data_IF_198991932716
#
_entry.id   IF_198991932716
#
_cell.length_a   1.000
_cell.length_b   1.000
_cell.length_c   1.000
_cell.angle_alpha   90.00
_cell.angle_beta   90.00
_cell.angle_gamma   90.00
#
_symmetry.space_group_name_H-M   'P 1'
#
loop_
_entity.id
_entity.type
_entity.pdbx_description
1 polymer ?
#
# COMPACT_ATOMS: atom_id res chain seq x y z
N UNK A 1 -0.58 6.95 27.22
CA UNK A 1 -0.70 5.27 26.69
C UNK A 1 0.72 5.17 26.24
N UNK A 2 1.32 4.60 27.25
CA UNK A 2 2.91 4.22 27.02
C UNK A 2 3.08 3.65 25.67
N UNK A 3 4.32 4.04 24.93
CA UNK A 3 4.84 3.41 23.79
C UNK A 3 5.73 1.96 23.78
N UNK A 4 4.73 1.05 24.11
CA UNK A 4 5.54 -0.21 24.02
C UNK A 4 6.92 0.12 23.12
N UNK A 5 7.98 -0.14 23.62
CA UNK A 5 9.43 -0.78 22.63
C UNK A 5 9.24 -2.44 22.15
N UNK A 6 8.69 -2.45 21.26
CA UNK A 6 9.34 -3.12 20.86
C UNK A 6 10.79 -4.09 20.06
N UNK A 7 11.45 -4.41 21.21
CA UNK A 7 13.28 -4.55 20.71
C UNK A 7 12.87 -5.65 19.21
N UNK A 8 13.99 -5.53 18.51
CA UNK A 8 14.09 -6.30 17.43
C UNK A 8 14.13 -7.93 18.28
N UNK A 9 13.87 -8.92 18.08
CA UNK A 9 14.27 -10.25 18.38
C UNK A 9 15.65 -10.62 17.67
N UNK A 10 16.48 -10.48 16.50
CA UNK A 10 17.53 -10.54 16.40
C UNK A 10 18.32 -9.82 16.46
N UNK A 11 19.76 -9.88 16.24
CA UNK A 11 20.84 -8.99 16.40
C UNK A 11 20.97 -8.81 14.80
N UNK A 12 20.71 -9.67 13.76
CA UNK A 12 20.47 -9.29 12.24
C UNK A 12 19.19 -9.46 11.57
N UNK A 13 18.77 -9.04 10.47
CA UNK A 13 18.09 -8.72 9.70
C UNK A 13 18.41 -8.58 8.22
N UNK A 14 18.13 -9.70 7.07
CA UNK A 14 17.86 -9.90 5.98
C UNK A 14 17.45 -8.62 5.54
N UNK A 15 16.65 -8.60 5.42
CA UNK A 15 15.95 -6.99 4.89
C UNK A 15 15.07 -6.13 6.25
N UNK A 16 15.54 -4.73 5.96
CA UNK A 16 15.22 -3.68 7.26
C UNK A 16 13.93 -2.31 6.43
N UNK A 17 13.04 -2.88 6.74
CA UNK A 17 11.85 -1.87 5.91
C UNK A 17 11.62 -0.35 7.29
N UNK A 18 12.60 0.17 6.76
CA UNK A 18 12.09 2.05 7.43
C UNK A 18 10.75 2.18 7.03
N UNK A 19 9.87 2.68 8.30
CA UNK A 19 8.38 2.54 7.91
C UNK A 19 7.50 1.38 7.82
N UNK A 20 6.10 1.70 8.66
CA UNK A 20 5.28 1.08 8.72
C UNK A 20 4.23 0.90 7.49
N UNK A 21 3.99 2.32 7.31
CA UNK A 21 2.90 3.00 6.61
C UNK A 21 2.23 1.99 5.41
N UNK A 22 1.59 2.34 4.34
CA UNK A 22 0.96 1.55 3.04
C UNK A 22 2.43 0.51 2.17
N UNK A 23 3.06 1.65 2.34
CA UNK A 23 4.29 1.47 1.49
C UNK A 23 5.31 0.03 2.02
N UNK A 24 5.92 0.67 3.43
CA UNK A 24 6.77 -0.70 4.18
C UNK A 24 5.95 -2.14 4.51
N UNK A 25 4.79 -1.52 4.85
CA UNK A 25 3.78 -2.92 5.28
C UNK A 25 3.12 -3.77 3.90
N UNK A 26 3.13 -3.18 2.93
CA UNK A 26 2.98 -3.91 1.43
C UNK A 26 4.29 -4.35 0.84
N UNK A 27 5.74 -4.10 1.32
CA UNK A 27 6.74 -4.55 1.13
C UNK A 27 7.08 -5.51 1.45
N UNK A 28 7.06 -5.41 3.41
CA UNK A 28 6.83 -6.64 4.30
C UNK A 28 5.92 -7.87 3.74
N UNK A 29 5.02 -7.45 3.34
CA UNK A 29 4.39 -8.75 3.20
C UNK A 29 4.21 -8.77 2.29
N UNK A 30 4.00 -8.35 0.82
CA UNK A 30 4.44 -9.19 -0.48
C UNK A 30 5.78 -10.05 -0.40
N UNK A 31 7.00 -9.71 0.07
CA UNK A 31 8.27 -10.28 0.48
C UNK A 31 8.11 -11.39 1.32
N UNK A 32 7.08 -11.58 2.69
CA UNK A 32 7.26 -12.45 3.06
C UNK A 32 6.54 -13.74 2.67
N UNK A 33 5.32 -13.41 1.45
CA UNK A 33 4.59 -14.64 0.55
C UNK A 33 5.66 -15.02 -0.13
N UNK A 34 6.79 -14.55 -0.68
CA UNK A 34 7.60 -14.73 -1.56
C UNK A 34 8.11 -15.78 -1.29
N UNK A 35 8.02 -17.36 -2.29
CA UNK A 35 8.30 -18.53 -1.75
C UNK A 35 10.23 -18.44 -2.14
N UNK A 36 10.51 -18.04 -2.75
CA UNK A 36 11.73 -17.73 -3.10
C UNK A 36 12.74 -16.52 -1.99
N UNK A 37 12.13 -16.20 -1.47
CA UNK A 37 12.13 -15.49 -0.09
C UNK A 37 12.79 -15.96 1.44
N UNK A 38 13.35 -16.80 1.45
CA UNK A 38 13.65 -17.41 2.84
C UNK A 38 13.97 -16.28 4.12
N UNK A 39 14.46 -15.49 3.84
CA UNK A 39 14.91 -14.46 4.90
C UNK A 39 14.08 -13.94 5.68
N UNK A 40 14.79 -12.95 6.70
CA UNK A 40 14.01 -12.29 8.09
C UNK A 40 13.61 -11.01 7.42
N UNK A 41 12.44 -10.26 8.15
CA UNK A 41 12.22 -9.46 7.74
C UNK A 41 11.90 -8.35 9.06
N UNK A 42 12.29 -7.75 9.37
CA UNK A 42 12.17 -6.60 10.28
C UNK A 42 11.48 -5.14 9.83
N UNK A 43 9.75 -4.41 10.08
CA UNK A 43 9.60 -3.65 10.24
C UNK A 43 9.74 -2.83 11.51
N UNK A 44 10.41 -1.30 11.13
CA UNK A 44 10.73 -0.26 12.06
C UNK A 44 10.22 0.73 11.72
N UNK A 45 9.19 1.18 12.86
CA UNK A 45 7.73 2.59 12.68
C UNK A 45 8.20 3.00 13.91
N UNK A 46 8.48 4.36 13.80
CA UNK A 46 8.57 5.50 14.78
C UNK A 46 7.31 5.76 15.38
N UNK A 47 6.17 5.87 14.57
CA UNK A 47 5.48 6.27 15.65
C UNK A 47 3.66 4.98 15.09
N UNK A 48 3.07 4.43 15.87
CA UNK A 48 2.18 3.37 15.69
C UNK A 48 1.38 4.11 15.28
N UNK A 49 0.78 5.36 15.78
CA UNK A 49 -0.39 5.91 15.64
C UNK A 49 -0.55 6.80 13.94
N UNK A 50 0.52 6.53 13.45
CA UNK A 50 0.48 6.94 12.09
C UNK A 50 -0.19 8.32 11.60
N UNK A 51 -0.04 8.84 12.94
CA UNK A 51 -0.98 10.27 12.76
C UNK A 51 0.27 11.27 11.46
N UNK A 52 0.88 10.83 11.78
CA UNK A 52 1.77 12.20 10.32
C UNK A 52 2.37 11.08 9.10
N UNK A 53 1.72 10.02 8.85
CA UNK A 53 1.84 9.06 7.84
C UNK A 53 1.90 9.60 6.52
N UNK A 54 2.16 9.86 5.43
CA UNK A 54 1.48 10.56 4.20
C UNK A 54 0.56 9.56 3.62
N UNK A 55 0.25 7.89 4.23
CA UNK A 55 -1.26 7.27 4.19
C UNK A 55 -2.06 8.22 4.52
N UNK A 56 -2.11 8.69 6.05
CA UNK A 56 -2.82 9.57 7.09
C UNK A 56 -3.72 10.69 5.91
N UNK A 57 -2.51 11.11 5.68
CA UNK A 57 -2.74 12.45 4.98
C UNK A 57 -3.80 12.36 3.59
N UNK A 58 -3.62 11.58 2.65
CA UNK A 58 -3.77 11.01 1.56
C UNK A 58 -5.46 11.45 1.37
N UNK A 59 -6.19 12.19 0.29
CA UNK A 59 -7.46 11.94 -0.41
C UNK A 59 -7.64 10.40 -1.08
N UNK A 60 -7.38 9.76 -0.97
CA UNK A 60 -7.39 8.46 -0.97
C UNK A 60 -7.82 8.34 -2.46
N UNK A 61 -7.67 9.06 -3.45
CA UNK A 61 -7.99 9.06 -4.77
C UNK A 61 -7.08 8.38 -5.53
N UNK A 62 -7.80 7.10 -6.54
CA UNK A 62 -7.42 6.25 -6.90
C UNK A 62 -7.64 6.28 -8.40
N UNK A 63 -6.49 6.55 -9.16
CA UNK A 63 -6.84 6.78 -11.22
C UNK A 63 -6.53 5.52 -11.63
N UNK A 64 -6.45 5.30 -13.11
CA UNK A 64 -6.01 4.15 -13.75
C UNK A 64 -5.22 5.19 -15.57
N UNK A 65 -5.52 6.46 -15.15
CA UNK A 65 -5.65 7.30 -16.46
C UNK A 65 -3.71 7.86 -16.23
N UNK A 66 -3.59 7.15 -16.68
CA UNK A 66 -2.11 7.41 -17.27
C UNK A 66 -1.11 7.49 -18.24
N UNK A 67 -0.35 8.64 -18.99
CA UNK A 67 0.33 8.31 -20.44
C UNK A 67 1.56 7.06 -20.55
N UNK A 68 1.81 6.37 -19.36
CA UNK A 68 2.57 5.32 -19.23
C UNK A 68 2.28 3.76 -19.05
N UNK A 69 2.51 3.13 -20.04
CA UNK A 69 1.83 1.58 -20.28
C UNK A 69 2.03 1.01 -18.54
N UNK A 70 3.10 1.07 -18.23
CA UNK A 70 3.83 0.23 -16.93
C UNK A 70 3.13 1.19 -15.42
N UNK A 71 2.79 2.64 -15.64
CA UNK A 71 1.90 3.48 -14.67
C UNK A 71 0.36 2.76 -14.68
N UNK A 72 -0.37 2.43 -15.62
CA UNK A 72 -1.53 2.38 -15.83
C UNK A 72 -1.37 0.89 -15.43
N UNK A 73 -0.57 -0.61 -16.12
CA UNK A 73 -0.55 -1.80 -15.31
C UNK A 73 -0.87 -1.93 -13.44
N UNK A 74 0.36 -0.97 -13.15
CA UNK A 74 0.27 -0.72 -11.39
C UNK A 74 -1.14 0.08 -10.94
N UNK A 75 -1.64 0.55 -11.15
CA UNK A 75 -2.89 0.88 -10.84
C UNK A 75 -3.99 0.11 -11.05
N UNK A 76 -4.16 -0.54 -12.11
CA UNK A 76 -5.20 -1.69 -12.59
C UNK A 76 -4.93 -2.50 -11.46
N UNK A 77 -3.50 -3.14 -11.23
CA UNK A 77 -3.08 -4.14 -10.20
C UNK A 77 -3.91 -3.04 -8.81
N UNK A 78 -3.38 -2.27 -8.29
CA UNK A 78 -3.86 -1.71 -7.38
C UNK A 78 -5.00 -1.59 -6.98
N UNK A 79 -6.28 -1.41 -8.07
CA UNK A 79 -7.94 -1.34 -7.86
C UNK A 79 -8.17 -2.93 -7.61
N UNK A 80 -7.58 -4.23 -8.48
CA UNK A 80 -8.00 -5.10 -8.18
C UNK A 80 -7.58 -5.56 -6.91
N UNK A 81 -6.37 -5.24 -6.28
CA UNK A 81 -6.07 -5.56 -5.21
C UNK A 81 -6.79 -5.48 -3.93
N UNK A 82 -7.58 -3.59 -4.01
CA UNK A 82 -7.97 -3.43 -3.09
C UNK A 82 -9.70 -3.80 -3.31
N UNK A 83 -10.38 -4.16 -4.31
CA UNK A 83 -11.67 -4.70 -4.41
C UNK A 83 -11.66 -6.10 -3.94
N UNK A 84 -10.45 -6.60 -3.87
CA UNK A 84 -10.36 -8.03 -3.98
C UNK A 84 -9.18 -8.11 -2.39
N UNK A 85 -9.05 -7.24 -1.58
CA UNK A 85 -9.03 -7.14 -0.69
C UNK A 85 -8.34 -8.28 0.55
N UNK A 86 -9.77 -8.40 0.64
CA UNK A 86 -9.86 -9.49 1.91
C UNK A 86 -9.49 -11.20 1.24
N UNK A 87 -9.74 -11.36 0.09
CA UNK A 87 -9.01 -12.71 -0.93
C UNK A 87 -7.71 -13.11 -0.92
N UNK A 88 -7.09 -11.78 -0.73
CA UNK A 88 -5.36 -12.01 -0.46
C UNK A 88 -4.95 -12.60 1.02
N UNK A 89 -5.92 -12.45 1.48
CA UNK A 89 -5.43 -12.47 3.27
C UNK A 89 -6.21 -14.04 3.52
N UNK A 90 -6.77 -14.81 2.48
CA UNK A 90 -7.29 -15.52 2.59
C UNK A 90 -8.87 -15.90 3.34
N UNK A 91 -9.58 -14.68 3.02
CA UNK A 91 -10.65 -14.05 3.52
C UNK A 91 -11.26 -14.48 5.19
N UNK A 92 -9.92 -14.13 5.53
CA UNK A 92 -9.95 -13.98 6.92
C UNK A 92 -10.72 -12.73 7.67
N UNK A 93 -12.01 -12.98 9.01
CA UNK A 93 -12.71 -12.18 8.67
C UNK A 93 -12.51 -10.83 10.24
N UNK A 94 -11.08 -10.82 10.22
CA UNK A 94 -10.51 -10.00 10.76
C UNK A 94 -10.67 -8.71 10.21
N UNK A 95 -10.05 -8.89 8.29
CA UNK A 95 -9.30 -8.03 7.77
C UNK A 95 -11.24 -7.48 6.94
N UNK A 96 -10.97 -5.78 7.15
CA UNK A 96 -12.06 -5.18 6.77
C UNK A 96 -12.29 -5.50 5.30
N UNK A 97 -13.30 -4.91 4.88
CA UNK A 97 -13.58 -5.04 3.71
C UNK A 97 -12.75 -3.39 3.04
N UNK A 98 -12.56 -3.01 2.16
CA UNK A 98 -12.06 -1.54 1.54
C UNK A 98 -12.87 -1.27 1.09
N UNK A 99 -13.80 -0.46 0.99
CA UNK A 99 -14.80 0.58 0.10
C UNK A 99 -14.47 1.48 -0.63
N UNK A 100 -14.80 1.28 -2.39
CA UNK A 100 -14.40 2.28 -3.39
C UNK A 100 -15.50 2.34 -3.99
N UNK A 101 -15.57 3.94 -3.91
CA UNK A 101 -16.51 4.78 -4.91
C UNK A 101 -16.39 4.75 -6.21
N UNK A 102 -16.66 4.27 -7.22
CA UNK A 102 -16.40 5.19 -8.32
C UNK A 102 -17.20 6.08 -8.86
N UNK A 103 -16.65 7.15 -8.98
CA UNK A 103 -17.34 8.29 -9.68
C UNK A 103 -16.69 9.42 -10.83
N UNK A 104 -15.10 8.46 -10.77
CA UNK A 104 -14.72 8.98 -12.16
C UNK A 104 -13.63 10.01 -12.18
N UNK A 105 -13.29 10.41 -13.38
CA UNK A 105 -12.45 11.49 -13.14
C UNK A 105 -12.92 12.84 -14.26
N UNK A 106 -12.56 13.99 -13.76
CA UNK A 106 -13.12 14.83 -14.89
C UNK A 106 -11.70 15.57 -15.28
N UNK A 107 -11.29 15.63 -16.25
CA UNK A 107 -10.22 16.42 -16.64
C UNK A 107 -10.50 17.91 -17.33
N UNK A 108 -9.87 18.86 -17.30
CA UNK A 108 -10.68 19.49 -17.97
C UNK A 108 -9.27 20.19 -18.91
N UNK A 109 -9.65 20.28 -19.94
CA UNK A 109 -8.80 20.79 -21.42
C UNK A 109 -8.98 22.40 -22.00
N UNK A 110 -8.12 22.72 -21.81
CA UNK A 110 -7.81 24.26 -22.81
C UNK A 110 -7.49 24.11 -24.14
N UNK A 111 -7.01 23.37 -24.80
CA UNK A 111 -7.47 23.55 -26.21
C UNK A 111 -7.33 21.52 -26.40
N UNK A 112 -8.58 21.57 -27.82
CA UNK A 112 -8.49 20.56 -28.18
C UNK A 112 -7.58 18.84 -28.26
N UNK A 113 -6.42 19.88 -28.43
CA UNK A 113 -5.16 18.58 -28.78
C UNK A 113 -5.30 18.02 -26.83
N UNK A 114 -5.96 18.62 -26.18
CA UNK A 114 -5.61 17.57 -24.52
C UNK A 114 -6.73 17.34 -24.59
N UNK A 115 -7.75 17.14 -25.26
CA UNK A 115 -9.13 16.69 -24.79
C UNK A 115 -9.38 15.09 -25.39
N UNK A 116 -8.05 14.41 -26.04
CA UNK A 116 -8.10 13.47 -26.57
C UNK A 116 -7.81 12.37 -25.32
#
# INVERSE_FOLDING_TARGET
>A
MGIVKNYPKKAKYDVVVVGGAIYGSSVAWWLSRNTDFGGSILVVERDMSYEFASTSHTNSCIRQQFSHPTNIQISQFGAEFINNFRSFFNDDPRVPDIPIQSFGYMYLADTPKYAA
#
